data_IF_925780914171
#
_entry.id   IF_925780914171
#
_cell.length_a   1.000
_cell.length_b   1.000
_cell.length_c   1.000
_cell.angle_alpha   90.00
_cell.angle_beta   90.00
_cell.angle_gamma   90.00
#
_symmetry.space_group_name_H-M   'P 1'
#
loop_
_entity.id
_entity.type
_entity.pdbx_description
1 polymer ?
#
# COMPACT_ATOMS: atom_id res chain seq x y z
N UNK A 1 -40.90 -48.38 -10.35
CA UNK A 1 -39.81 -49.03 -9.18
C UNK A 1 -38.79 -47.47 -9.59
N UNK A 2 -39.52 -46.36 -9.93
CA UNK A 2 -39.24 -45.25 -9.42
C UNK A 2 -38.30 -44.66 -8.51
N UNK A 3 -37.32 -43.58 -9.19
CA UNK A 3 -36.88 -42.72 -8.90
C UNK A 3 -36.69 -41.52 -10.09
N UNK A 4 -36.78 -40.26 -9.95
CA UNK A 4 -36.31 -39.07 -10.40
C UNK A 4 -36.66 -38.06 -9.51
N UNK A 5 -35.99 -37.16 -8.95
CA UNK A 5 -35.75 -36.41 -7.59
C UNK A 5 -36.63 -35.36 -7.98
N UNK A 6 -37.08 -34.26 -6.93
CA UNK A 6 -37.04 -33.14 -6.11
C UNK A 6 -36.76 -32.23 -7.53
N UNK A 7 -38.06 -31.34 -7.52
CA UNK A 7 -38.46 -30.19 -7.85
C UNK A 7 -37.27 -28.66 -7.04
N UNK A 8 -36.29 -28.58 -8.22
CA UNK A 8 -35.45 -27.41 -8.06
C UNK A 8 -36.41 -26.35 -8.79
N UNK A 9 -37.02 -25.71 -8.55
CA UNK A 9 -37.60 -23.90 -8.50
C UNK A 9 -36.24 -23.12 -8.83
N UNK A 10 -36.50 -23.34 -10.47
CA UNK A 10 -35.86 -22.38 -11.59
C UNK A 10 -35.98 -20.87 -10.18
N UNK A 11 -35.24 -20.47 -9.47
CA UNK A 11 -35.16 -19.10 -8.53
C UNK A 11 -35.25 -17.79 -9.41
N UNK A 12 -36.09 -17.38 -10.63
CA UNK A 12 -36.31 -16.50 -10.89
C UNK A 12 -34.97 -15.08 -10.27
N UNK A 13 -34.18 -14.84 -11.01
CA UNK A 13 -33.38 -13.81 -10.80
C UNK A 13 -33.82 -12.68 -10.66
N UNK A 14 -33.48 -11.81 -9.57
CA UNK A 14 -34.00 -10.06 -9.04
C UNK A 14 -34.62 -9.69 -10.09
N UNK A 15 -35.90 -9.36 -10.05
CA UNK A 15 -36.62 -8.47 -11.34
C UNK A 15 -35.58 -7.31 -11.49
N UNK A 16 -35.59 -6.52 -12.71
CA UNK A 16 -35.10 -5.45 -12.40
C UNK A 16 -35.91 -4.23 -11.51
N UNK A 17 -35.62 -3.82 -10.44
CA UNK A 17 -35.73 -2.79 -9.77
C UNK A 17 -37.02 -2.04 -10.18
N UNK A 18 -38.44 -2.36 -10.23
CA UNK A 18 -39.14 -1.26 -10.32
C UNK A 18 -39.13 0.04 -9.49
N UNK A 19 -39.16 1.39 -9.69
CA UNK A 19 -38.65 2.44 -8.67
C UNK A 19 -39.60 2.81 -7.88
N UNK A 20 -40.66 2.03 -7.46
CA UNK A 20 -41.59 2.72 -6.64
C UNK A 20 -42.40 1.67 -5.28
N UNK A 21 -41.59 0.40 -5.49
CA UNK A 21 -42.25 -0.60 -4.17
C UNK A 21 -41.26 -1.23 -3.41
N UNK A 22 -40.07 -0.52 -2.59
CA UNK A 22 -39.07 -0.80 -2.28
C UNK A 22 -39.28 0.03 -0.46
N UNK A 23 -40.09 -0.53 0.02
CA UNK A 23 -39.96 -0.28 1.74
C UNK A 23 -38.23 0.13 1.78
N UNK A 24 -38.48 1.41 3.00
CA UNK A 24 -37.28 2.38 3.29
C UNK A 24 -36.47 1.64 3.96
N UNK A 25 -36.99 0.12 4.89
CA UNK A 25 -36.21 -0.53 5.64
C UNK A 25 -34.89 -1.74 5.25
N UNK A 26 -35.49 -1.79 3.62
CA UNK A 26 -34.38 -2.76 3.03
C UNK A 26 -33.14 -1.56 2.62
N UNK A 27 -33.40 -0.28 2.26
CA UNK A 27 -32.09 0.49 1.81
C UNK A 27 -31.80 0.86 3.49
N UNK A 28 -32.54 0.90 4.37
CA UNK A 28 -31.28 0.40 5.82
C UNK A 28 -30.45 0.05 6.33
N UNK A 29 -31.04 -1.27 6.04
CA UNK A 29 -30.35 -2.87 6.06
C UNK A 29 -29.43 -2.30 5.20
N UNK A 30 -29.16 -2.68 4.31
CA UNK A 30 -27.78 -2.26 3.24
C UNK A 30 -27.27 -1.11 3.13
N UNK A 31 -27.51 0.12 3.47
CA UNK A 31 -26.57 0.94 4.43
C UNK A 31 -25.52 0.52 5.61
N UNK A 32 -26.60 -0.30 6.01
CA UNK A 32 -26.01 0.18 7.41
C UNK A 32 -24.91 -1.86 7.19
N UNK A 33 -24.95 -2.00 6.50
CA UNK A 33 -24.02 -3.32 5.91
C UNK A 33 -22.97 -3.05 4.96
N UNK A 34 -23.71 -1.86 4.21
CA UNK A 34 -21.99 -1.32 3.60
C UNK A 34 -21.52 -0.16 4.22
N UNK A 35 -22.14 0.35 5.09
CA UNK A 35 -21.25 1.44 6.72
C UNK A 35 -20.52 0.08 7.15
N UNK A 36 -20.69 -1.06 7.43
CA UNK A 36 -19.94 -1.58 8.38
C UNK A 36 -18.88 -2.43 7.55
N UNK A 37 -18.63 -2.51 6.48
CA UNK A 37 -17.90 -3.43 5.48
C UNK A 37 -16.75 -2.45 5.61
N UNK A 38 -16.97 -1.07 5.48
CA UNK A 38 -16.06 0.01 4.59
C UNK A 38 -14.98 0.50 6.23
N UNK A 39 -15.21 0.03 7.17
CA UNK A 39 -14.09 0.23 8.59
C UNK A 39 -13.15 -1.18 8.94
N UNK A 40 -12.25 -1.73 7.86
CA UNK A 40 -11.52 -2.50 8.03
C UNK A 40 -10.46 -2.03 8.10
N UNK A 41 -10.47 -1.71 9.61
CA UNK A 41 -9.04 -1.45 10.05
C UNK A 41 -7.52 -1.96 9.78
N UNK A 42 -7.04 -1.37 9.00
CA UNK A 42 -5.47 -2.10 8.86
C UNK A 42 -5.09 -2.14 10.25
N UNK A 43 -4.44 -3.39 10.62
CA UNK A 43 -3.83 -3.50 12.03
C UNK A 43 -2.93 -3.03 11.78
N UNK A 44 -2.50 -1.60 12.19
CA UNK A 44 -1.34 -0.92 12.02
C UNK A 44 -0.41 -1.66 13.63
N UNK A 45 0.24 -2.74 13.35
CA UNK A 45 1.02 -3.45 14.20
C UNK A 45 2.67 -2.93 13.75
N UNK A 46 2.95 -2.36 12.85
CA UNK A 46 4.30 -2.12 12.18
C UNK A 46 5.47 -1.20 13.35
N UNK A 47 6.09 -2.42 13.91
CA UNK A 47 6.89 -1.96 14.88
C UNK A 47 7.82 -0.97 14.31
N UNK A 48 8.73 -0.43 15.35
CA UNK A 48 9.34 0.63 14.56
C UNK A 48 10.91 0.21 13.85
N UNK A 49 11.10 -1.68 14.41
CA UNK A 49 12.02 -2.14 13.62
C UNK A 49 11.67 -2.57 12.34
N UNK A 50 10.41 -2.70 11.46
CA UNK A 50 10.28 -3.01 10.48
C UNK A 50 10.01 -2.10 9.61
N UNK A 51 9.78 -0.62 10.07
CA UNK A 51 9.78 0.59 9.52
C UNK A 51 10.84 0.59 8.96
N UNK A 52 12.10 0.89 9.84
CA UNK A 52 13.15 0.93 9.72
C UNK A 52 14.08 -0.43 8.78
N UNK A 53 13.36 -1.65 8.85
CA UNK A 53 13.99 -2.63 7.80
C UNK A 53 13.67 -2.33 6.41
N UNK A 54 12.33 -1.64 6.01
CA UNK A 54 11.79 -1.11 4.61
C UNK A 54 12.27 -0.24 4.58
N UNK A 55 13.28 1.02 5.06
CA UNK A 55 13.55 2.31 4.88
C UNK A 55 15.43 1.53 4.47
N UNK A 56 15.91 0.32 4.87
CA UNK A 56 17.58 0.25 4.66
C UNK A 56 16.95 -0.74 3.40
N UNK A 57 16.15 -1.74 3.09
CA UNK A 57 15.51 -2.40 2.84
C UNK A 57 15.41 -1.42 0.73
N UNK A 58 14.86 -0.15 1.21
CA UNK A 58 14.46 0.48 -0.35
C UNK A 58 15.51 0.91 -0.63
N UNK A 59 16.59 1.41 0.23
CA UNK A 59 17.94 1.85 -0.30
C UNK A 59 19.74 1.51 -0.57
N UNK A 60 19.38 0.24 0.04
CA UNK A 60 20.52 -0.44 -0.66
C UNK A 60 19.94 -1.81 -1.56
N UNK A 61 19.28 -1.13 -2.61
CA UNK A 61 18.84 -2.31 -3.80
C UNK A 61 19.90 -2.50 -4.38
N UNK A 62 19.53 -3.47 -5.25
CA UNK A 62 20.51 -4.19 -6.32
C UNK A 62 21.16 -2.99 -7.32
N UNK A 63 20.74 -1.65 -7.38
CA UNK A 63 21.32 -0.51 -8.10
C UNK A 63 22.39 -0.24 -7.32
N UNK A 64 22.56 -0.13 -6.05
CA UNK A 64 24.04 0.19 -5.65
C UNK A 64 25.67 -0.75 -6.03
N UNK A 65 24.69 -2.30 -5.80
CA UNK A 65 26.09 -3.43 -6.48
C UNK A 65 26.67 -3.19 -7.75
N UNK A 66 25.16 -2.71 -8.89
CA UNK A 66 25.81 -2.86 -10.36
C UNK A 66 26.13 -1.79 -10.53
N UNK A 67 25.44 -0.41 -10.22
CA UNK A 67 26.40 0.60 -10.27
C UNK A 67 27.76 1.20 -9.97
N UNK A 68 28.21 0.38 -8.48
CA UNK A 68 29.12 0.66 -7.39
C UNK A 68 30.31 -0.49 -8.03
N UNK A 69 29.84 -1.19 -8.40
CA UNK A 69 30.90 -2.57 -9.55
C UNK A 69 31.92 -2.12 -10.66
N UNK A 70 30.69 -0.98 -11.37
CA UNK A 70 31.32 -0.90 -12.89
C UNK A 70 32.28 0.49 -12.37
N UNK A 71 31.46 0.92 -11.58
CA UNK A 71 31.90 2.43 -10.86
C UNK A 71 33.68 1.77 -10.22
N UNK A 72 33.55 1.22 -9.68
CA UNK A 72 34.83 1.02 -8.69
C UNK A 72 35.60 0.05 -9.95
N UNK A 73 35.64 -0.77 -11.03
CA UNK A 73 36.47 -1.38 -11.87
C UNK A 73 36.76 -0.27 -12.95
N UNK A 74 36.66 0.79 -13.04
CA UNK A 74 36.63 2.03 -14.19
C UNK A 74 37.62 2.95 -13.66
N UNK A 75 37.31 3.50 -11.98
CA UNK A 75 37.42 4.87 -11.36
C UNK A 75 38.73 4.45 -10.60
N UNK A 76 38.84 3.16 -10.07
CA UNK A 76 39.55 2.91 -8.67
C UNK A 76 38.82 2.90 -7.68
N UNK A 77 39.05 2.64 -6.01
CA UNK A 77 38.67 2.60 -5.02
C UNK A 77 38.74 3.81 -4.35
N UNK A 78 39.64 4.86 -4.39
CA UNK A 78 39.39 5.98 -3.90
C UNK A 78 38.97 7.46 -4.14
N UNK A 79 38.44 6.93 -5.24
CA UNK A 79 37.68 7.99 -5.76
C UNK A 79 35.82 7.79 -5.94
N UNK A 80 35.71 6.50 -5.92
CA UNK A 80 34.67 6.01 -5.59
C UNK A 80 34.00 6.37 -4.06
N UNK A 81 35.00 5.92 -3.23
CA UNK A 81 34.86 6.45 -1.99
C UNK A 81 34.51 7.76 -2.09
N UNK A 82 35.45 8.47 -2.32
CA UNK A 82 35.32 10.76 -2.45
C UNK A 82 33.93 10.59 -3.17
N UNK A 83 33.41 10.35 -3.99
CA UNK A 83 32.13 10.93 -5.05
C UNK A 83 30.84 10.61 -4.09
N UNK A 84 30.71 9.24 -3.68
CA UNK A 84 30.15 8.81 -2.78
C UNK A 84 29.88 9.61 -1.74
N UNK A 85 30.81 10.06 -0.54
CA UNK A 85 30.91 10.89 0.44
C UNK A 85 30.57 12.43 0.31
N UNK A 86 30.47 12.57 -1.21
CA UNK A 86 30.06 14.20 -1.67
C UNK A 86 28.88 14.00 -1.71
N UNK A 87 28.26 13.00 -2.54
CA UNK A 87 26.63 12.87 -3.05
C UNK A 87 26.45 12.68 -1.76
N UNK A 88 26.81 11.53 -0.87
CA UNK A 88 25.92 11.83 0.86
C UNK A 88 25.65 13.08 1.37
N UNK A 89 26.93 14.20 1.72
CA UNK A 89 26.63 15.34 2.04
C UNK A 89 25.27 16.20 1.14
N UNK A 90 25.29 16.47 0.15
CA UNK A 90 24.38 16.83 -0.40
C UNK A 90 22.88 16.33 -0.21
N UNK A 91 23.03 15.28 -0.21
CA UNK A 91 21.33 14.26 -0.27
C UNK A 91 21.27 14.87 1.20
N UNK A 92 22.22 14.13 2.13
CA UNK A 92 21.72 14.35 3.53
C UNK A 92 21.01 15.97 3.56
N UNK A 93 21.79 16.96 3.53
CA UNK A 93 21.02 18.08 3.54
C UNK A 93 19.33 18.52 2.85
N UNK A 94 19.36 17.39 1.78
CA UNK A 94 18.25 17.71 0.89
C UNK A 94 17.54 16.81 1.97
N UNK A 95 18.03 15.53 2.36
CA UNK A 95 16.97 14.89 3.17
C UNK A 95 16.37 15.72 4.68
N UNK A 96 17.48 16.42 5.15
CA UNK A 96 17.08 17.18 6.17
C UNK A 96 16.00 18.23 6.52
N UNK A 97 16.37 18.92 5.41
CA UNK A 97 14.91 19.85 4.46
C UNK A 97 13.74 18.91 4.65
N UNK A 98 13.51 18.30 3.97
CA UNK A 98 12.61 17.37 3.25
C UNK A 98 11.94 17.06 4.61
N UNK A 99 12.64 16.61 5.64
CA UNK A 99 12.16 15.88 6.64
C UNK A 99 11.53 16.43 8.06
N UNK A 100 12.38 17.99 8.21
CA UNK A 100 11.84 19.11 8.43
C UNK A 100 10.72 19.43 8.22
N UNK A 101 10.04 19.46 6.99
CA UNK A 101 9.27 20.20 6.24
C UNK A 101 8.27 18.57 6.53
N UNK A 102 8.22 17.76 6.18
CA UNK A 102 7.43 16.34 6.44
C UNK A 102 6.95 16.23 7.91
N UNK A 103 7.91 16.50 8.75
CA UNK A 103 7.71 16.50 10.42
C UNK A 103 6.36 17.97 10.85
N UNK A 104 6.85 18.97 10.46
CA UNK A 104 6.04 20.41 10.55
C UNK A 104 4.27 19.62 10.20
N UNK A 105 4.04 19.32 9.27
CA UNK A 105 2.56 18.98 8.65
C UNK A 105 2.54 17.48 8.55
N UNK A 106 2.35 16.39 9.33
CA UNK A 106 2.22 14.96 9.04
C UNK A 106 0.90 15.04 8.62
N UNK A 107 1.06 15.25 7.44
CA UNK A 107 -0.47 14.35 6.43
C UNK A 107 -0.55 13.00 6.97
N UNK A 108 -1.31 11.91 7.25
CA UNK A 108 -1.80 10.68 7.36
C UNK A 108 -2.28 10.65 5.48
N UNK A 109 -1.20 9.84 4.94
CA UNK A 109 -1.11 9.23 3.42
C UNK A 109 -2.30 8.30 3.55
N UNK A 110 -2.74 8.62 2.30
CA UNK A 110 -3.96 7.97 1.93
C UNK A 110 -3.99 6.08 1.46
#
# INVERSE_FOLDING_TARGET
MLAQPDNHQKKKGPDPLSPHDTDPSTYAEGLTEISTLQRTETKRNIKSRHAQMIAIGGTIGTGLFVGIGQALATSGPVSVLLAYSLICVVVYGMITATTEANAYLPVAGS
#
